data_IF_315609266305
#
_entry.id   IF_315609266305
#
_cell.length_a   1.000
_cell.length_b   1.000
_cell.length_c   1.000
_cell.angle_alpha   90.00
_cell.angle_beta   90.00
_cell.angle_gamma   90.00
#
_symmetry.space_group_name_H-M   'P 1'
#
loop_
_entity.id
_entity.type
_entity.pdbx_description
1 polymer ?
#
# COMPACT_ATOMS: atom_id res chain seq x y z
N UNK A 1 -15.69 4.06 40.23
CA UNK A 1 -14.84 3.69 39.96
C UNK A 1 -14.84 1.77 38.96
N UNK A 2 -14.56 2.03 37.64
CA UNK A 2 -14.32 0.73 37.08
C UNK A 2 -13.73 -0.12 37.57
N UNK A 3 -13.57 -0.91 38.23
CA UNK A 3 -12.47 -1.94 38.67
C UNK A 3 -11.74 -2.74 37.84
N UNK A 4 -11.61 -2.30 36.53
CA UNK A 4 -10.66 -2.74 35.26
C UNK A 4 -9.55 -1.87 35.71
N UNK A 5 -8.31 -2.84 35.58
CA UNK A 5 -6.89 -1.99 35.54
C UNK A 5 -7.15 -0.96 34.14
N UNK A 6 -6.17 0.29 34.28
CA UNK A 6 -5.98 1.31 33.17
C UNK A 6 -5.74 0.27 31.86
N UNK A 7 -4.52 -0.43 31.79
CA UNK A 7 -3.99 -0.90 31.37
C UNK A 7 -5.24 -1.77 30.26
N UNK A 8 -5.66 -2.76 30.40
CA UNK A 8 -7.03 -3.10 30.19
C UNK A 8 -7.99 -2.58 29.42
N UNK A 9 -8.18 -1.45 30.04
CA UNK A 9 -9.37 -0.61 29.31
C UNK A 9 -8.80 -0.19 28.29
N UNK A 10 -7.45 0.23 28.29
CA UNK A 10 -6.71 1.25 27.06
C UNK A 10 -6.31 0.11 25.91
N UNK A 11 -6.07 -1.50 26.04
CA UNK A 11 -5.52 -2.34 25.43
C UNK A 11 -7.35 -2.90 24.81
N UNK A 12 -8.69 -2.98 25.52
CA UNK A 12 -9.71 -2.99 24.69
C UNK A 12 -10.17 -2.17 23.80
N UNK A 13 -9.74 -0.75 24.41
CA UNK A 13 -10.28 0.59 23.43
C UNK A 13 -9.46 0.48 22.35
N UNK A 14 -8.00 0.77 22.39
CA UNK A 14 -7.17 0.44 20.88
C UNK A 14 -7.90 -0.44 20.09
N UNK A 15 -7.89 -1.92 20.60
CA UNK A 15 -9.10 -3.01 19.34
C UNK A 15 -9.47 -2.61 19.25
N UNK A 16 -10.64 -2.17 19.49
CA UNK A 16 -12.22 -1.74 19.07
C UNK A 16 -12.12 -0.41 18.37
N UNK A 17 -10.95 0.46 17.95
CA UNK A 17 -11.11 1.93 17.50
C UNK A 17 -9.65 1.51 16.47
N UNK A 18 -9.03 -0.01 15.86
CA UNK A 18 -8.54 -0.13 14.95
C UNK A 18 -9.39 0.33 13.69
N UNK A 19 -10.39 0.16 13.47
CA UNK A 19 -10.66 0.63 12.53
C UNK A 19 -10.73 2.20 12.07
N UNK A 20 -10.36 3.25 13.09
CA UNK A 20 -11.16 4.76 13.54
C UNK A 20 -9.10 5.34 13.00
N UNK A 21 -8.03 4.37 12.16
CA UNK A 21 -6.92 5.00 12.47
C UNK A 21 -7.03 4.99 10.48
N UNK A 22 -7.17 6.07 10.04
CA UNK A 22 -7.43 6.64 8.63
C UNK A 22 -6.41 7.20 7.99
N UNK A 23 -5.27 7.89 8.58
CA UNK A 23 -4.04 8.15 8.31
C UNK A 23 -2.89 7.16 7.92
N UNK A 24 -2.06 7.75 7.56
CA UNK A 24 -0.71 6.58 6.25
C UNK A 24 0.00 6.72 7.51
N UNK A 25 0.28 7.77 8.60
CA UNK A 25 1.36 7.83 10.12
C UNK A 25 0.79 6.84 11.01
N UNK A 26 -0.82 7.04 11.21
CA UNK A 26 -1.74 6.42 12.20
C UNK A 26 -1.55 4.71 12.05
N UNK A 27 -1.82 4.46 11.03
CA UNK A 27 -1.79 3.10 10.50
C UNK A 27 -0.11 2.58 10.34
N UNK A 28 0.85 3.37 10.07
CA UNK A 28 2.19 2.78 10.22
C UNK A 28 2.20 2.32 11.79
N UNK A 29 2.10 4.00 12.67
CA UNK A 29 2.16 4.07 13.76
C UNK A 29 1.49 2.55 14.92
N UNK A 30 0.31 2.56 14.45
CA UNK A 30 -0.74 1.59 15.10
C UNK A 30 -0.10 0.04 14.92
N UNK A 31 0.54 -0.07 13.58
CA UNK A 31 1.49 -1.76 12.91
C UNK A 31 2.05 -1.90 14.11
N UNK A 32 3.22 -0.80 14.45
CA UNK A 32 4.73 -1.05 15.39
C UNK A 32 3.84 -0.67 15.97
N UNK A 33 3.18 -0.66 16.89
CA UNK A 33 2.92 -0.21 18.01
C UNK A 33 1.99 -1.98 18.85
N UNK A 34 1.23 -2.04 18.06
CA UNK A 34 0.95 -3.62 18.14
C UNK A 34 2.10 -4.92 18.06
N UNK A 35 2.93 -4.56 16.99
CA UNK A 35 4.12 -5.46 16.73
C UNK A 35 4.49 -5.23 17.77
N UNK A 36 4.76 -4.13 18.95
CA UNK A 36 5.68 -4.42 20.30
C UNK A 36 4.52 -5.11 21.17
N UNK A 37 3.27 -4.89 21.32
CA UNK A 37 2.85 -4.89 22.41
C UNK A 37 2.44 -6.48 22.42
N UNK A 38 2.12 -7.30 21.05
CA UNK A 38 2.33 -9.03 21.21
C UNK A 38 3.71 -8.94 21.22
N UNK A 39 4.83 -8.27 21.09
CA UNK A 39 6.06 -8.89 21.44
C UNK A 39 7.02 -8.98 22.52
N UNK A 40 5.94 -8.08 23.70
CA UNK A 40 6.27 -8.25 24.97
C UNK A 40 7.02 -9.41 26.08
N UNK A 41 7.58 -9.74 26.39
CA UNK A 41 8.63 -11.10 27.17
C UNK A 41 7.98 -10.92 28.31
N UNK A 42 7.11 -10.07 28.59
CA UNK A 42 6.24 -10.04 29.84
C UNK A 42 5.08 -9.76 29.52
N UNK A 43 4.08 -10.42 29.52
CA UNK A 43 3.30 -9.86 28.77
C UNK A 43 1.71 -10.20 29.40
N UNK A 44 1.20 -8.67 29.63
CA UNK A 44 -0.03 -8.40 30.85
C UNK A 44 -1.55 -9.50 30.49
N UNK A 45 -1.89 -10.01 31.02
CA UNK A 45 -3.50 -10.71 31.29
C UNK A 45 -4.34 -10.03 30.25
N UNK A 46 -4.56 -8.25 30.11
CA UNK A 46 -5.18 -7.48 29.15
C UNK A 46 -4.54 -8.07 27.62
N UNK A 47 -3.00 -8.29 27.06
CA UNK A 47 -2.82 -9.00 26.28
C UNK A 47 -3.53 -10.12 25.73
N UNK A 48 -3.27 -10.99 26.68
CA UNK A 48 -3.55 -12.39 26.43
C UNK A 48 -5.28 -12.42 25.89
N UNK A 49 -5.85 -11.17 26.79
CA UNK A 49 -7.50 -11.47 26.57
C UNK A 49 -8.07 -11.40 25.46
N UNK A 50 -6.75 -10.29 24.44
CA UNK A 50 -7.16 -9.94 23.46
C UNK A 50 -6.55 -10.03 21.99
N UNK A 51 -5.57 -11.65 22.22
CA UNK A 51 -4.57 -12.27 21.29
C UNK A 51 -5.52 -12.49 19.50
N UNK A 52 -6.74 -12.78 20.19
CA UNK A 52 -7.28 -13.80 18.83
C UNK A 52 -7.45 -12.38 17.98
N UNK A 53 -7.67 -10.75 18.48
CA UNK A 53 -7.64 -9.49 17.63
C UNK A 53 -6.47 -8.74 17.25
N UNK A 54 -5.16 -9.09 17.72
CA UNK A 54 -4.22 -7.91 17.58
C UNK A 54 -3.80 -8.76 15.84
N UNK A 55 -3.66 -9.95 15.35
CA UNK A 55 -3.25 -10.21 14.05
C UNK A 55 -4.58 -9.48 13.01
N UNK A 56 -5.55 -9.79 13.36
CA UNK A 56 -6.79 -9.56 12.62
C UNK A 56 -6.76 -7.89 12.71
N UNK A 57 -6.35 -7.13 13.50
CA UNK A 57 -6.19 -5.83 13.62
C UNK A 57 -5.26 -5.71 12.52
N UNK A 58 -3.79 -5.77 12.60
CA UNK A 58 -3.02 -5.40 11.87
C UNK A 58 -3.05 -5.68 10.61
N UNK A 59 -3.59 -6.63 9.81
CA UNK A 59 -4.17 -7.13 8.96
C UNK A 59 -4.85 -6.03 7.91
N UNK A 60 -6.04 -5.48 8.70
CA UNK A 60 -6.76 -4.25 9.09
C UNK A 60 -6.04 -3.34 8.28
N UNK A 61 -5.10 -3.03 9.04
CA UNK A 61 -4.37 -1.28 9.09
C UNK A 61 -3.40 -1.63 7.60
N UNK A 62 -2.63 -3.23 7.54
CA UNK A 62 -2.11 -3.18 6.10
C UNK A 62 -2.90 -2.91 4.66
N UNK A 63 -4.14 -3.33 4.79
CA UNK A 63 -5.05 -3.21 3.81
C UNK A 63 -5.43 -1.68 3.53
N UNK A 64 -6.01 -1.27 4.38
CA UNK A 64 -5.99 0.49 4.38
C UNK A 64 -4.38 0.91 4.02
N UNK A 65 -3.44 0.30 3.97
CA UNK A 65 -2.00 0.99 3.50
C UNK A 65 -1.72 0.61 1.95
N UNK A 66 -2.62 -0.32 2.04
CA UNK A 66 -2.67 -0.82 0.29
C UNK A 66 -3.52 0.17 -0.41
N UNK A 67 -4.13 0.15 0.18
CA UNK A 67 -5.51 1.06 -0.53
C UNK A 67 -5.12 2.65 -0.88
N UNK A 68 -4.54 3.23 0.00
CA UNK A 68 -3.65 4.90 0.13
C UNK A 68 -2.65 4.65 -1.13
N UNK A 69 -2.09 3.53 -1.10
CA UNK A 69 -0.96 3.37 -1.94
C UNK A 69 -1.20 3.28 -3.39
N UNK A 70 -2.59 2.75 -3.83
CA UNK A 70 -3.04 2.42 -5.08
C UNK A 70 -3.57 3.72 -5.09
N UNK A 71 -4.33 4.82 -4.15
CA UNK A 71 -4.92 5.45 -4.52
C UNK A 71 -4.36 6.68 -4.87
N UNK A 72 -2.95 7.21 -4.29
CA UNK A 72 -2.10 7.84 -5.04
C UNK A 72 -1.25 7.75 -6.20
N UNK A 73 -0.75 6.58 -6.55
CA UNK A 73 -0.85 5.83 -7.97
C UNK A 73 -1.63 6.34 -8.94
N UNK A 74 -2.91 5.98 -8.50
CA UNK A 74 -4.10 6.72 -9.66
C UNK A 74 -4.19 8.29 -10.26
N UNK A 75 -4.15 8.82 -8.72
CA UNK A 75 -4.36 10.40 -8.61
C UNK A 75 -2.80 10.77 -9.37
N UNK A 76 -1.40 10.56 -9.00
CA UNK A 76 -0.57 10.63 -9.91
C UNK A 76 -0.59 10.98 -11.48
N UNK A 77 -1.21 9.63 -11.73
CA UNK A 77 -1.19 9.26 -13.34
C UNK A 77 -2.56 9.93 -13.55
N UNK A 78 -3.42 10.45 -13.44
CA UNK A 78 -4.77 11.43 -13.72
C UNK A 78 -4.32 12.70 -13.96
N UNK A 79 -3.58 13.20 -12.80
CA UNK A 79 -3.01 14.61 -12.92
C UNK A 79 -1.50 14.73 -14.27
N UNK A 80 -0.62 13.69 -14.32
CA UNK A 80 0.23 13.69 -15.23
C UNK A 80 -0.92 13.48 -17.06
N UNK A 81 -1.93 12.92 -16.88
CA UNK A 81 -3.32 12.66 -18.17
C UNK A 81 -3.70 13.80 -18.14
N UNK A 82 -3.94 14.84 -17.70
CA UNK A 82 -4.42 15.79 -17.96
C UNK A 82 -3.39 17.36 -17.83
N UNK A 83 -1.73 16.83 -18.18
CA UNK A 83 -0.99 17.56 -18.64
C UNK A 83 -0.44 17.93 -19.65
N UNK A 84 -0.94 17.10 -20.69
CA UNK A 84 -0.54 16.71 -22.24
C UNK A 84 -1.65 16.61 -22.89
N UNK A 85 -2.91 17.83 -22.71
CA UNK A 85 -3.55 18.04 -23.52
C UNK A 85 -3.76 20.06 -23.37
N UNK A 86 -2.64 20.70 -23.48
CA UNK A 86 -2.85 22.07 -23.87
C UNK A 86 -1.35 22.69 -24.81
N UNK A 87 -1.26 22.15 -25.38
CA UNK A 87 -0.25 22.34 -26.78
C UNK A 87 -0.66 22.09 -28.23
N UNK A 88 -1.84 23.04 -28.16
CA UNK A 88 -2.11 23.59 -29.91
C UNK A 88 -2.56 24.48 -29.70
N UNK A 89 -1.93 25.14 -29.44
CA UNK A 89 -2.49 26.86 -29.53
C UNK A 89 -2.45 27.27 -30.78
N UNK A 90 -3.41 27.38 -31.42
CA UNK A 90 -4.05 27.14 -32.81
C UNK A 90 -3.82 28.61 -33.31
N UNK A 91 -2.23 28.85 -34.05
CA UNK A 91 -2.52 30.14 -34.86
C UNK A 91 -3.35 30.54 -36.07
N UNK A 92 -4.63 30.67 -35.69
CA UNK A 92 -5.49 31.46 -35.92
C UNK A 92 -5.70 32.98 -36.35
N UNK A 93 -4.66 33.65 -37.04
CA UNK A 93 -4.84 35.27 -37.59
C UNK A 93 -6.25 35.59 -37.86
N UNK A 94 -6.90 36.77 -36.89
CA UNK A 94 -7.79 37.09 -37.31
C UNK A 94 -8.49 38.38 -38.20
N UNK A 95 -8.89 37.87 -39.28
CA UNK A 95 -9.06 39.46 -40.31
C UNK A 95 -10.70 39.55 -39.34
N UNK A 96 -10.43 40.86 -38.71
CA UNK A 96 -11.86 41.71 -38.65
C UNK A 96 -12.07 42.08 -39.68
N UNK A 97 -13.50 41.68 -39.96
CA UNK A 97 -14.57 42.72 -40.90
C UNK A 97 -15.83 42.70 -40.26
N UNK A 98 -16.23 43.85 -40.17
CA UNK A 98 -17.38 44.35 -39.29
C UNK A 98 -18.94 44.35 -40.77
N UNK A 99 -20.07 44.33 -39.58
CA UNK A 99 -21.43 44.69 -39.80
C UNK A 99 -21.82 43.75 -41.00
N UNK A 100 -23.52 44.01 -40.80
CA UNK A 100 -24.30 44.42 -39.63
C UNK A 100 -25.66 43.14 -39.79
N UNK A 101 -25.99 43.20 -38.68
CA UNK A 101 -27.90 43.05 -38.64
C UNK A 101 -28.75 42.12 -39.52
N UNK A 102 -29.51 41.06 -38.96
CA UNK A 102 -31.27 41.11 -38.87
C UNK A 102 -31.87 40.06 -38.51
N UNK A 103 -33.00 39.93 -37.76
CA UNK A 103 -34.15 39.64 -36.59
C UNK A 103 -34.23 37.73 -37.33
N UNK A 104 -34.29 37.32 -36.61
CA UNK A 104 -35.85 36.12 -35.55
C UNK A 104 -36.54 35.15 -37.14
N UNK A 105 -35.98 33.85 -36.58
CA UNK A 105 -37.05 32.92 -37.07
C UNK A 105 -37.12 31.73 -36.48
N UNK A 106 -37.56 30.79 -35.62
CA UNK A 106 -38.31 29.18 -35.82
C UNK A 106 -37.12 28.16 -36.32
N UNK A 107 -37.62 27.23 -35.88
CA UNK A 107 -38.78 26.31 -35.41
C UNK A 107 -38.25 24.78 -35.36
N UNK A 108 -39.05 23.56 -34.40
CA UNK A 108 -38.88 22.53 -34.42
C UNK A 108 -38.82 22.05 -35.71
N UNK A 109 -37.76 20.86 -35.45
CA UNK A 109 -38.15 19.32 -35.63
C UNK A 109 -36.73 18.53 -35.82
N UNK A 110 -36.67 17.27 -35.03
CA UNK A 110 -37.73 15.53 -34.75
C UNK A 110 -37.35 15.20 -36.29
N UNK A 111 -36.73 13.91 -35.70
CA UNK A 111 -36.65 12.75 -36.55
C UNK A 111 -35.60 11.91 -37.36
N UNK A 112 -34.98 10.83 -36.91
CA UNK A 112 -34.20 9.70 -36.93
C UNK A 112 -33.39 9.45 -38.67
N UNK A 113 -32.32 8.59 -37.94
CA UNK A 113 -32.51 7.18 -38.99
C UNK A 113 -31.00 7.05 -38.82
N UNK A 114 -30.78 5.43 -38.90
CA UNK A 114 -29.76 4.65 -39.21
C UNK A 114 -28.79 4.37 -38.53
N UNK A 115 -28.22 3.20 -37.74
CA UNK A 115 -28.96 1.67 -38.58
C UNK A 115 -28.27 0.51 -37.37
N UNK A 116 -28.65 -0.53 -38.13
CA UNK A 116 -28.30 -1.83 -37.28
C UNK A 116 -26.50 -2.43 -38.07
N UNK A 117 -25.98 -3.00 -37.45
CA UNK A 117 -25.06 -3.68 -37.29
C UNK A 117 -24.39 -4.50 -36.16
N UNK A 118 -25.26 -5.52 -36.38
CA UNK A 118 -23.82 -6.60 -35.64
C UNK A 118 -22.88 -7.32 -35.86
N UNK A 119 -21.56 -7.57 -34.93
CA UNK A 119 -20.86 -8.52 -34.98
C UNK A 119 -20.11 -8.39 -33.79
N UNK A 120 -19.76 -9.19 -32.90
CA UNK A 120 -18.64 -9.07 -31.85
C UNK A 120 -17.56 -9.35 -31.56
N UNK A 121 -16.86 -9.22 -30.69
CA UNK A 121 -15.49 -9.51 -30.28
C UNK A 121 -15.24 -9.60 -28.96
N UNK A 122 -15.01 -10.54 -28.24
CA UNK A 122 -15.39 -10.60 -26.76
C UNK A 122 -13.86 -10.42 -26.28
N UNK A 123 -13.84 -9.53 -24.92
CA UNK A 123 -13.07 -9.06 -24.15
C UNK A 123 -13.01 -9.16 -22.84
N UNK A 124 -13.16 -9.97 -22.15
CA UNK A 124 -13.52 -10.19 -20.43
C UNK A 124 -12.38 -8.53 -19.62
N UNK A 125 -13.04 -7.73 -19.47
CA UNK A 125 -13.01 -7.12 -18.42
C UNK A 125 -14.00 -7.38 -17.37
N UNK A 126 -13.33 -8.45 -16.47
CA UNK A 126 -13.90 -8.11 -15.11
C UNK A 126 -12.83 -6.99 -14.59
N UNK A 127 -13.34 -5.76 -14.72
CA UNK A 127 -13.20 -4.64 -13.82
C UNK A 127 -13.75 -4.49 -12.99
N UNK A 128 -13.71 -5.16 -12.02
CA UNK A 128 -13.85 -5.21 -10.59
C UNK A 128 -13.48 -3.86 -10.13
N UNK A 129 -13.83 -3.07 -10.24
CA UNK A 129 -13.68 -1.26 -10.36
C UNK A 129 -14.80 -1.21 -8.91
N UNK A 130 -14.90 -1.80 -7.88
CA UNK A 130 -15.12 -1.74 -6.33
C UNK A 130 -14.78 -0.48 -6.58
N UNK A 131 -15.46 0.68 -6.73
CA UNK A 131 -15.92 2.27 -6.84
C UNK A 131 -15.94 2.60 -5.37
N UNK A 132 -14.87 2.06 -4.75
CA UNK A 132 -14.65 2.82 -3.45
C UNK A 132 -14.31 4.31 -3.13
N UNK A 133 -15.92 4.90 -3.03
CA UNK A 133 -15.90 6.47 -3.09
C UNK A 133 -14.99 7.21 -2.41
N UNK A 134 -14.25 7.76 -3.59
CA UNK A 134 -12.84 8.61 -2.88
C UNK A 134 -13.09 9.39 -1.94
N UNK A 135 -14.10 9.42 -1.10
CA UNK A 135 -14.33 10.27 0.07
C UNK A 135 -13.75 9.91 1.19
N UNK A 136 -13.72 8.24 1.26
CA UNK A 136 -13.48 7.49 2.24
C UNK A 136 -12.10 7.25 2.45
N UNK A 137 -10.71 7.77 2.02
CA UNK A 137 -9.87 7.85 2.07
C UNK A 137 -9.36 9.15 2.37
N UNK A 138 -10.46 10.28 3.42
CA UNK A 138 -9.80 10.84 4.32
C UNK A 138 -8.67 11.05 4.28
N UNK A 139 -7.32 11.81 3.90
CA UNK A 139 -5.92 12.55 4.32
C UNK A 139 -6.52 12.85 5.63
N UNK A 140 -5.75 12.59 7.01
CA UNK A 140 -5.60 13.24 7.96
C UNK A 140 -4.75 14.68 8.02
N UNK A 141 -5.38 15.60 8.07
CA UNK A 141 -4.65 17.02 8.51
C UNK A 141 -3.36 17.23 8.89
N UNK A 142 -2.99 15.94 9.74
CA UNK A 142 -1.52 15.79 10.10
C UNK A 142 -0.57 14.50 8.65
N UNK A 143 -0.78 14.27 7.73
CA UNK A 143 -0.42 13.76 7.15
C UNK A 143 0.59 14.59 5.66
N UNK A 144 -0.03 15.59 5.92
CA UNK A 144 0.53 16.85 5.40
C UNK A 144 2.30 16.98 6.00
N UNK A 145 2.50 16.49 7.13
CA UNK A 145 4.36 16.82 8.14
C UNK A 145 4.54 15.32 7.98
N UNK A 146 5.87 15.90 7.12
CA UNK A 146 6.85 14.20 6.99
C UNK A 146 6.87 14.06 8.85
N UNK A 147 7.69 12.44 9.21
CA UNK A 147 7.63 11.81 10.49
C UNK A 147 8.94 11.44 10.20
N UNK A 148 9.97 10.92 11.44
CA UNK A 148 11.00 9.96 11.27
C UNK A 148 10.66 8.82 10.25
N UNK A 149 9.44 8.11 10.52
CA UNK A 149 9.26 7.07 10.05
C UNK A 149 8.76 7.17 8.33
N UNK A 150 8.65 8.89 7.78
CA UNK A 150 8.88 8.55 6.17
C UNK A 150 10.08 8.81 5.27
N UNK A 151 11.13 9.21 6.26
CA UNK A 151 12.56 9.20 6.03
C UNK A 151 13.09 7.48 5.29
N UNK A 152 14.03 8.14 3.99
CA UNK A 152 14.18 6.39 3.55
C UNK A 152 14.65 5.65 4.07
N UNK A 153 15.79 5.86 5.51
CA UNK A 153 16.37 4.90 6.72
C UNK A 153 15.31 4.87 7.92
N UNK A 154 13.95 5.29 7.45
CA UNK A 154 12.82 5.20 8.36
C UNK A 154 12.71 3.68 8.88
N UNK A 155 12.21 3.42 9.66
CA UNK A 155 11.30 2.01 10.18
C UNK A 155 10.31 1.53 9.46
N UNK A 156 10.76 0.69 8.85
CA UNK A 156 9.74 -0.35 7.79
C UNK A 156 8.75 -0.76 8.36
N UNK A 157 7.53 -0.72 8.58
CA UNK A 157 6.34 -1.33 9.31
C UNK A 157 5.91 -2.41 8.81
N UNK A 158 6.22 -3.55 7.48
CA UNK A 158 6.21 -4.54 6.95
C UNK A 158 7.50 -5.22 7.76
N UNK A 159 8.76 -4.79 7.96
CA UNK A 159 9.91 -5.29 8.02
C UNK A 159 9.81 -5.77 9.63
N UNK A 160 9.06 -4.81 10.42
CA UNK A 160 9.21 -4.36 12.10
C UNK A 160 7.97 -5.83 12.38
N UNK A 161 6.61 -5.47 11.81
CA UNK A 161 6.10 -6.45 11.98
C UNK A 161 6.44 -7.80 11.92
N UNK A 162 6.62 -8.26 10.74
CA UNK A 162 7.06 -9.74 10.01
C UNK A 162 8.06 -10.38 11.12
N UNK A 163 9.33 -9.57 11.40
CA UNK A 163 10.78 -9.72 12.59
C UNK A 163 9.56 -10.05 13.70
N UNK A 164 9.11 -9.07 14.06
CA UNK A 164 8.34 -9.63 15.31
C UNK A 164 7.76 -10.82 15.84
N UNK A 165 6.71 -11.01 14.28
CA UNK A 165 5.97 -12.22 14.67
C UNK A 165 6.78 -13.11 14.56
N UNK A 166 7.93 -13.73 13.29
CA UNK A 166 8.99 -14.60 13.50
C UNK A 166 9.51 -14.82 14.67
N UNK A 167 9.88 -13.66 15.43
CA UNK A 167 10.31 -13.83 16.28
C UNK A 167 9.78 -14.59 17.75
N UNK A 168 8.39 -14.00 17.50
CA UNK A 168 7.25 -14.63 18.78
C UNK A 168 6.74 -16.40 18.39
N UNK A 169 6.81 -16.55 17.12
CA UNK A 169 6.62 -18.11 16.39
C UNK A 169 8.16 -19.00 16.43
N UNK A 170 9.20 -18.33 16.75
CA UNK A 170 10.25 -19.03 17.65
C UNK A 170 10.59 -19.39 19.12
N UNK A 171 10.14 -18.40 19.50
CA UNK A 171 10.21 -18.33 21.19
C UNK A 171 9.21 -18.60 21.83
N UNK A 172 7.71 -18.74 21.60
CA UNK A 172 6.60 -18.88 22.20
C UNK A 172 5.47 -19.57 21.00
N UNK A 173 5.87 -20.97 20.23
CA UNK A 173 4.77 -21.16 19.19
C UNK A 173 3.38 -21.37 20.40
N UNK A 174 2.82 -21.49 20.80
CA UNK A 174 1.56 -21.23 21.78
C UNK A 174 0.97 -20.21 21.54
N UNK A 175 1.68 -19.06 21.92
CA UNK A 175 1.59 -17.46 21.92
C UNK A 175 1.34 -17.68 20.24
N UNK A 176 2.35 -17.84 19.75
CA UNK A 176 2.15 -17.88 18.06
C UNK A 176 0.43 -18.51 17.58
N UNK A 177 0.41 -19.28 17.86
CA UNK A 177 -1.00 -20.04 17.83
C UNK A 177 -2.55 -19.05 18.11
N UNK A 178 -2.33 -18.81 19.26
CA UNK A 178 -3.04 -17.90 19.66
C UNK A 178 -3.50 -16.93 18.66
N UNK A 179 -2.73 -15.94 18.46
CA UNK A 179 -2.62 -14.86 17.46
C UNK A 179 -2.92 -14.80 16.09
N UNK A 180 -2.72 -16.76 15.26
CA UNK A 180 -2.99 -16.75 14.11
C UNK A 180 -4.17 -18.04 14.34
N UNK A 181 -4.86 -18.50 15.30
CA UNK A 181 -5.76 -19.08 14.67
C UNK A 181 -7.03 -18.64 13.78
N UNK A 182 -7.18 -17.53 14.51
CA UNK A 182 -8.78 -16.78 14.38
C UNK A 182 -7.96 -15.99 12.84
N UNK A 183 -7.51 -16.41 12.57
CA UNK A 183 -7.31 -16.06 10.78
C UNK A 183 -8.36 -16.94 9.72
N UNK A 184 -9.17 -16.01 8.67
CA UNK A 184 -9.77 -16.87 7.64
C UNK A 184 -8.67 -17.37 6.64
N UNK A 185 -9.27 -18.12 5.60
CA UNK A 185 -8.15 -18.37 4.71
C UNK A 185 -7.88 -17.09 4.05
N UNK A 186 -8.55 -16.08 3.79
CA UNK A 186 -7.80 -14.83 2.88
C UNK A 186 -6.98 -14.17 3.71
N UNK A 187 -7.45 -13.73 5.12
CA UNK A 187 -6.40 -13.38 5.97
C UNK A 187 -4.78 -14.30 6.30
N UNK A 188 -5.00 -15.51 6.08
CA UNK A 188 -3.66 -16.47 6.27
C UNK A 188 -2.93 -16.01 5.13
N UNK A 189 -3.92 -15.71 3.63
CA UNK A 189 -3.06 -15.65 2.43
C UNK A 189 -2.64 -14.16 2.69
N UNK A 190 -3.15 -12.99 3.00
CA UNK A 190 -2.77 -11.60 3.43
C UNK A 190 -1.44 -11.09 3.93
N UNK A 191 -1.53 -12.36 5.30
CA UNK A 191 -0.44 -12.52 6.13
C UNK A 191 1.08 -13.12 5.62
N UNK A 192 0.87 -14.09 4.24
CA UNK A 192 1.79 -15.04 3.75
C UNK A 192 2.52 -13.62 2.67
N UNK A 193 1.35 -12.76 1.97
CA UNK A 193 1.88 -11.94 1.27
C UNK A 193 3.07 -10.72 1.66
N UNK A 194 2.18 -10.24 2.62
CA UNK A 194 2.84 -9.30 4.19
C UNK A 194 4.21 -9.84 4.60
N UNK A 195 4.42 -11.34 4.69
CA UNK A 195 5.97 -11.26 5.21
C UNK A 195 6.56 -12.00 4.16
N UNK A 196 6.33 -12.16 3.24
CA UNK A 196 6.62 -12.10 1.37
C UNK A 196 7.48 -10.67 0.77
N UNK A 197 6.55 -9.85 1.09
CA UNK A 197 6.75 -8.24 0.55
C UNK A 197 8.27 -7.59 1.64
N UNK A 198 7.94 -8.08 3.21
CA UNK A 198 8.99 -7.40 3.60
C UNK A 198 10.26 -8.43 3.56
N UNK A 199 10.03 -9.82 3.07
CA UNK A 199 11.54 -10.17 2.96
C UNK A 199 11.90 -9.07 1.73
N UNK A 200 11.27 -9.12 0.29
CA UNK A 200 11.86 -8.36 -0.66
C UNK A 200 12.15 -6.97 -0.03
N UNK A 201 11.51 -6.15 0.18
CA UNK A 201 12.06 -4.87 1.22
C UNK A 201 13.40 -5.22 1.43
N UNK A 202 13.51 -5.91 2.83
CA UNK A 202 14.52 -6.33 3.60
C UNK A 202 16.15 -6.67 2.05
N UNK A 203 15.72 -7.00 2.24
CA UNK A 203 16.68 -7.65 0.95
C UNK A 203 17.20 -6.58 -0.13
N UNK A 204 15.91 -5.27 -0.70
CA UNK A 204 16.54 -4.24 -1.37
C UNK A 204 17.28 -3.39 -0.78
N UNK A 205 16.66 -3.02 0.61
CA UNK A 205 17.68 -2.40 1.60
C UNK A 205 18.91 -2.54 1.72
N UNK A 206 19.20 -3.97 2.08
CA UNK A 206 20.55 -4.09 2.20
C UNK A 206 21.40 -4.48 0.92
N UNK A 207 20.77 -5.10 -0.09
CA UNK A 207 21.79 -4.87 -1.32
C UNK A 207 22.18 -2.47 -1.98
N UNK A 208 21.13 -2.11 -1.31
CA UNK A 208 21.17 -0.56 -1.44
C UNK A 208 22.54 -0.23 -0.25
N UNK A 209 22.56 -0.85 1.08
CA UNK A 209 23.20 0.01 1.47
C UNK A 209 24.84 -0.86 1.58
N UNK A 210 25.33 -1.85 0.75
CA UNK A 210 25.80 -2.62 0.43
C UNK A 210 26.31 -1.78 -0.82
N UNK A 211 25.66 -1.45 -1.42
CA UNK A 211 26.41 -0.17 -2.71
C UNK A 211 26.63 0.96 -2.60
N UNK A 212 26.29 1.32 -1.34
CA UNK A 212 26.40 2.75 -0.83
C UNK A 212 28.02 2.31 0.04
N UNK A 213 28.03 1.68 0.73
CA UNK A 213 29.09 1.28 1.29
C UNK A 213 30.98 0.34 0.33
N UNK A 214 30.59 0.32 -0.71
CA UNK A 214 31.24 -0.66 -1.67
C UNK A 214 31.33 0.38 -2.70
N UNK A 215 30.54 1.35 -3.06
CA UNK A 215 30.66 2.27 -4.26
C UNK A 215 30.32 1.71 -5.72
N UNK A 216 29.76 0.37 -5.67
CA UNK A 216 29.34 -0.76 -7.05
C UNK A 216 27.54 -0.79 -6.83
N UNK A 217 27.10 -0.77 -8.08
CA UNK A 217 25.83 -0.94 -8.15
C UNK A 217 25.93 -2.72 -7.87
N UNK A 218 24.92 -3.49 -7.14
CA UNK A 218 24.87 -4.74 -7.14
C UNK A 218 23.39 -5.31 -7.97
N UNK A 219 23.95 -4.94 -9.87
CA UNK A 219 23.22 -5.69 -10.53
C UNK A 219 22.77 -7.29 -10.67
N UNK A 220 21.88 -7.43 -9.16
CA UNK A 220 21.47 -8.53 -9.49
C UNK A 220 21.11 -9.43 -10.66
N UNK A 221 21.68 -9.36 -11.83
CA UNK A 221 21.59 -9.84 -13.27
C UNK A 221 22.95 -10.41 -13.86
N UNK A 222 23.55 -11.09 -12.76
CA UNK A 222 24.94 -11.67 -13.07
C UNK A 222 25.53 -12.34 -12.00
N UNK A 223 24.65 -13.61 -11.75
CA UNK A 223 25.63 -14.72 -11.30
C UNK A 223 26.76 -14.96 -11.93
N UNK A 224 27.50 -14.93 -11.46
CA UNK A 224 28.91 -14.84 -11.78
C UNK A 224 29.21 -16.55 -12.77
N UNK A 225 29.39 -16.25 -13.82
CA UNK A 225 29.81 -17.80 -14.52
C UNK A 225 31.04 -18.05 -14.10
N UNK A 226 31.45 -19.10 -13.88
CA UNK A 226 32.72 -19.47 -13.90
C UNK A 226 33.90 -18.65 -12.75
N UNK A 227 34.13 -18.84 -11.67
CA UNK A 227 34.89 -19.48 -10.51
C UNK A 227 35.76 -20.77 -10.94
N UNK A 228 36.32 -20.57 -12.29
CA UNK A 228 37.04 -21.68 -12.14
C UNK A 228 38.61 -21.62 -11.75
N UNK A 229 39.13 -22.62 -10.36
CA UNK A 229 39.99 -22.94 -9.64
C UNK A 229 41.04 -23.10 -10.80
N UNK A 230 41.92 -22.65 -11.59
CA UNK A 230 42.68 -22.79 -12.09
C UNK A 230 43.99 -23.91 -12.00
N UNK A 231 44.14 -24.85 -12.91
CA UNK A 231 44.97 -25.99 -12.77
C UNK A 231 46.43 -25.28 -12.17
N UNK A 232 46.67 -26.71 -10.87
CA UNK A 232 48.30 -26.40 -11.42
C UNK A 232 49.27 -26.18 -12.60
N UNK A 233 49.78 -25.85 -12.39
CA UNK A 233 51.27 -26.39 -13.67
C UNK A 233 51.70 -27.27 -13.21
N UNK A 234 52.03 -28.37 -13.75
CA UNK A 234 52.65 -29.35 -14.08
C UNK A 234 54.05 -29.07 -13.65
N UNK A 235 55.28 -29.99 -13.02
CA UNK A 235 56.61 -30.23 -13.29
C UNK A 235 56.78 -31.33 -12.74
N UNK A 236 56.94 -32.17 -13.72
CA UNK A 236 58.33 -33.60 -13.98
C UNK A 236 58.24 -34.24 -13.18
#
# INVERSE_FOLDING_TARGET
HNPEPITAQFINQWMNDTDCFLGLHDRKMCIIGLSILMGLPSRPPAVDAVAAQIVPSVLLLFLGLKQMCATQQHTEHKEHGKAEKNDAEDNEEIPSDEEEENEANQEMQENHAGGGGDTGDDDDEDDDDEDWDDEALEETALEGFSTPIDLEDGVDEYQFFTQALLAIQSRDAGWYHLLTAPLSADQKIQLQEICALAELRRNSAESKRIEQQTGFPFDNKGLVSGYNFGTAPGSN
#
